data_IF_504894286091
#
_entry.id   IF_504894286091
#
_cell.length_a   1.000
_cell.length_b   1.000
_cell.length_c   1.000
_cell.angle_alpha   90.00
_cell.angle_beta   90.00
_cell.angle_gamma   90.00
#
_symmetry.space_group_name_H-M   'P 1'
#
loop_
_entity.id
_entity.type
_entity.pdbx_description
1 polymer ?
#
# COMPACT_ATOMS: atom_id res chain seq x y z
N UNK A 1 -55.89 42.92 -9.03
CA UNK A 1 -55.07 41.64 -9.22
C UNK A 1 -53.45 41.10 -8.75
N UNK A 2 -53.84 40.16 -8.47
CA UNK A 2 -52.77 39.49 -7.32
C UNK A 2 -51.79 38.74 -7.97
N UNK A 3 -50.85 38.94 -7.86
CA UNK A 3 -49.66 37.99 -8.62
C UNK A 3 -49.37 37.09 -7.26
N UNK A 4 -49.56 35.62 -7.95
CA UNK A 4 -49.19 34.61 -6.77
C UNK A 4 -48.03 34.43 -7.48
N UNK A 5 -46.67 34.75 -6.54
CA UNK A 5 -45.17 34.07 -6.97
C UNK A 5 -45.45 32.59 -6.46
N UNK A 6 -45.07 31.89 -7.43
CA UNK A 6 -45.07 30.82 -6.89
C UNK A 6 -43.60 30.35 -6.76
N UNK A 7 -43.46 29.92 -5.16
CA UNK A 7 -42.31 29.50 -4.93
C UNK A 7 -41.39 28.44 -5.64
N UNK A 8 -40.25 27.97 -6.54
CA UNK A 8 -40.15 26.91 -7.29
C UNK A 8 -39.96 25.66 -5.85
N UNK A 9 -40.39 24.64 -5.88
CA UNK A 9 -40.36 23.61 -5.35
C UNK A 9 -38.83 22.79 -5.97
N UNK A 10 -38.12 22.59 -5.12
CA UNK A 10 -36.88 22.04 -4.81
C UNK A 10 -37.54 20.40 -5.09
N UNK A 11 -36.79 19.86 -6.23
CA UNK A 11 -37.05 18.15 -6.21
C UNK A 11 -35.90 17.72 -5.72
N UNK A 12 -35.93 16.92 -4.52
CA UNK A 12 -35.06 16.15 -3.89
C UNK A 12 -34.11 15.47 -5.21
N UNK A 13 -33.07 15.66 -5.18
CA UNK A 13 -32.22 14.42 -6.28
C UNK A 13 -32.47 13.16 -5.87
N UNK A 14 -32.68 12.28 -6.43
CA UNK A 14 -32.31 11.02 -6.47
C UNK A 14 -30.99 10.77 -5.43
N UNK A 15 -31.36 10.07 -4.67
CA UNK A 15 -29.67 9.38 -4.14
C UNK A 15 -29.02 8.33 -5.05
N UNK A 16 -27.98 8.91 -5.45
CA UNK A 16 -27.59 7.75 -6.59
C UNK A 16 -26.65 7.05 -5.69
N UNK A 17 -26.95 5.65 -5.44
CA UNK A 17 -26.13 4.53 -4.71
C UNK A 17 -25.41 3.80 -5.56
N UNK A 18 -23.83 4.25 -5.75
CA UNK A 18 -23.33 3.30 -6.50
C UNK A 18 -22.76 1.79 -5.92
N UNK A 19 -23.87 1.25 -5.45
CA UNK A 19 -24.16 -0.53 -4.90
C UNK A 19 -24.66 -1.06 -6.25
N UNK A 20 -24.59 -1.96 -7.23
CA UNK A 20 -24.93 -3.20 -8.39
C UNK A 20 -24.44 -1.85 -9.23
N UNK A 21 -23.45 -1.22 -9.35
CA UNK A 21 -22.77 -0.80 -10.66
C UNK A 21 -21.16 -1.26 -10.77
N UNK A 22 -21.19 -2.00 -11.79
CA UNK A 22 -20.07 -2.74 -11.72
C UNK A 22 -18.61 -1.47 -12.19
N UNK A 23 -17.73 -1.02 -11.57
CA UNK A 23 -16.74 -0.24 -11.22
C UNK A 23 -15.94 -0.61 -12.45
N UNK A 24 -15.19 -1.39 -12.80
CA UNK A 24 -14.23 -2.12 -13.89
C UNK A 24 -14.40 -3.56 -13.56
N UNK A 25 -13.37 -4.13 -14.22
CA UNK A 25 -12.96 -5.44 -14.28
C UNK A 25 -11.62 -5.51 -13.69
N UNK A 26 -11.12 -6.27 -12.78
CA UNK A 26 -9.76 -6.87 -12.26
C UNK A 26 -9.44 -8.09 -12.85
N UNK A 27 -7.86 -8.18 -12.85
CA UNK A 27 -7.31 -9.42 -12.72
C UNK A 27 -6.59 -10.22 -11.94
N UNK A 28 -6.21 -8.79 -10.85
CA UNK A 28 -5.77 -9.33 -9.45
C UNK A 28 -6.58 -10.15 -8.48
N UNK A 29 -7.84 -9.92 -8.46
CA UNK A 29 -8.17 -11.01 -7.48
C UNK A 29 -9.63 -11.14 -7.68
N UNK A 30 -10.36 -12.43 -7.21
CA UNK A 30 -11.73 -12.56 -7.53
C UNK A 30 -12.20 -13.09 -5.94
N UNK A 31 -13.22 -12.11 -5.40
CA UNK A 31 -14.19 -12.60 -4.42
C UNK A 31 -15.61 -12.90 -4.42
N UNK A 32 -15.85 -14.18 -3.53
CA UNK A 32 -17.31 -14.37 -3.36
C UNK A 32 -17.80 -15.19 -4.55
N UNK A 33 -17.03 -15.86 -5.30
CA UNK A 33 -17.57 -16.50 -6.58
C UNK A 33 -17.96 -17.75 -6.54
N UNK A 34 -17.50 -18.32 -5.37
CA UNK A 34 -18.46 -19.87 -5.09
C UNK A 34 -19.35 -19.21 -3.29
N UNK A 35 -19.04 -18.21 -2.72
CA UNK A 35 -19.40 -18.16 -1.12
C UNK A 35 -18.48 -17.21 -0.89
N UNK A 36 -17.67 -17.83 0.16
CA UNK A 36 -16.85 -16.61 0.81
C UNK A 36 -15.44 -16.47 0.75
N UNK A 37 -15.38 -17.49 -0.74
CA UNK A 37 -13.65 -17.70 -1.51
C UNK A 37 -13.38 -16.11 -1.69
N UNK A 38 -11.88 -16.36 -1.78
CA UNK A 38 -11.27 -15.13 -2.22
C UNK A 38 -9.79 -15.68 -3.08
N UNK A 39 -9.61 -15.84 -4.07
CA UNK A 39 -8.53 -15.78 -4.95
C UNK A 39 -7.54 -15.10 -5.27
N UNK A 40 -6.24 -14.76 -5.51
CA UNK A 40 -5.59 -13.56 -6.13
C UNK A 40 -4.65 -14.19 -7.61
N UNK A 41 -5.07 -13.73 -8.66
CA UNK A 41 -5.09 -14.06 -9.66
C UNK A 41 -5.36 -15.71 -10.20
N UNK A 42 -6.62 -16.39 -9.56
CA UNK A 42 -6.58 -17.75 -9.58
C UNK A 42 -6.05 -18.85 -8.72
N UNK A 43 -5.19 -18.06 -7.83
CA UNK A 43 -4.92 -18.80 -6.33
C UNK A 43 -5.64 -18.55 -5.06
N UNK A 44 -5.72 -20.00 -4.49
CA UNK A 44 -6.91 -19.82 -3.51
C UNK A 44 -5.76 -18.95 -2.23
N UNK A 45 -6.80 -17.98 -1.15
CA UNK A 45 -6.28 -17.40 -0.27
C UNK A 45 -5.45 -18.16 0.53
N UNK A 46 -6.07 -19.37 0.94
CA UNK A 46 -5.60 -19.85 2.40
C UNK A 46 -4.37 -21.03 2.07
N UNK A 47 -4.28 -21.48 0.33
CA UNK A 47 -2.82 -21.95 -0.26
C UNK A 47 -2.30 -21.10 -0.04
N UNK A 48 -2.06 -19.72 -0.22
CA UNK A 48 -1.58 -18.95 -0.26
C UNK A 48 -0.77 -18.44 1.25
N UNK A 49 -1.75 -18.48 2.27
CA UNK A 49 -1.89 -18.02 3.49
C UNK A 49 -0.42 -18.91 4.24
N UNK A 50 -1.29 -20.30 3.80
CA UNK A 50 -0.13 -21.47 4.49
C UNK A 50 1.36 -21.55 3.50
N UNK A 51 1.59 -21.51 2.36
CA UNK A 51 2.37 -22.11 1.60
C UNK A 51 3.44 -20.58 1.50
N UNK A 52 3.20 -20.03 1.21
CA UNK A 52 3.93 -18.93 0.52
C UNK A 52 4.07 -17.51 1.59
N UNK A 53 5.67 -17.01 1.40
CA UNK A 53 5.99 -15.70 2.56
C UNK A 53 5.23 -14.49 1.40
N UNK A 54 5.14 -13.33 2.25
CA UNK A 54 4.38 -12.13 1.77
C UNK A 54 5.15 -11.79 0.03
N UNK A 55 6.18 -11.86 0.42
CA UNK A 55 7.26 -11.00 -1.34
C UNK A 55 6.66 -12.19 -2.81
N UNK A 56 6.25 -13.55 -1.84
CA UNK A 56 5.73 -14.39 -3.24
C UNK A 56 4.23 -13.66 -3.57
N UNK A 57 3.32 -13.37 -2.48
CA UNK A 57 2.17 -12.66 -2.85
C UNK A 57 2.47 -11.05 -3.88
N UNK A 58 3.38 -10.56 -3.01
CA UNK A 58 3.78 -8.99 -3.70
C UNK A 58 3.77 -9.12 -4.85
N UNK A 59 5.33 -9.91 -5.27
CA UNK A 59 5.41 -10.41 -6.81
C UNK A 59 4.02 -11.26 -7.72
N UNK A 60 3.41 -12.42 -7.04
CA UNK A 60 2.20 -12.48 -7.62
C UNK A 60 1.08 -10.90 -8.16
N UNK A 61 1.06 -10.16 -7.53
CA UNK A 61 0.29 -9.28 -7.47
C UNK A 61 0.77 -8.31 -8.82
N UNK A 62 1.77 -7.73 -8.79
CA UNK A 62 2.57 -6.65 -9.03
C UNK A 62 3.29 -7.05 -10.20
N UNK A 63 3.94 -8.37 -10.09
CA UNK A 63 4.31 -8.92 -11.92
C UNK A 63 4.00 -10.05 -12.69
N UNK A 64 2.58 -10.46 -11.99
CA UNK A 64 1.73 -11.20 -12.37
C UNK A 64 2.19 -12.95 -12.44
N UNK A 65 2.95 -13.39 -11.58
CA UNK A 65 3.13 -14.96 -11.53
C UNK A 65 3.80 -15.06 -10.21
N UNK A 66 3.79 -15.93 -9.67
CA UNK A 66 4.47 -16.70 -8.41
C UNK A 66 6.22 -16.72 -8.92
N UNK A 67 6.64 -15.92 -8.32
CA UNK A 67 7.94 -16.29 -8.43
C UNK A 67 8.71 -17.90 -8.34
N UNK A 68 9.72 -18.11 -9.06
CA UNK A 68 10.73 -19.21 -8.87
C UNK A 68 11.94 -19.03 -7.93
N UNK A 69 12.06 -19.77 -7.06
CA UNK A 69 12.94 -19.19 -6.09
C UNK A 69 14.30 -18.67 -5.89
N UNK A 70 14.39 -18.40 -7.42
CA UNK A 70 15.59 -17.40 -8.03
C UNK A 70 15.27 -15.98 -8.15
N UNK A 71 14.11 -15.60 -8.90
CA UNK A 71 13.34 -14.60 -8.80
C UNK A 71 13.00 -14.32 -7.37
N UNK A 72 12.32 -14.83 -6.18
CA UNK A 72 12.06 -14.77 -4.87
C UNK A 72 13.32 -14.29 -4.32
N UNK A 73 14.58 -14.40 -4.38
CA UNK A 73 15.88 -14.43 -3.98
C UNK A 73 16.36 -13.08 -4.18
N UNK A 74 15.74 -12.50 -5.85
CA UNK A 74 15.74 -11.45 -6.17
C UNK A 74 15.61 -10.63 -6.20
N UNK A 75 13.97 -11.00 -5.99
CA UNK A 75 13.20 -9.59 -5.42
C UNK A 75 13.41 -9.51 -3.66
N UNK A 76 13.43 -10.32 -3.05
CA UNK A 76 13.51 -10.11 -1.83
C UNK A 76 15.16 -8.90 -1.44
N UNK A 77 16.07 -9.13 -2.32
CA UNK A 77 17.40 -8.50 -2.39
C UNK A 77 17.13 -7.21 -2.55
N UNK A 78 15.99 -7.24 -3.81
CA UNK A 78 15.39 -5.64 -4.48
C UNK A 78 14.79 -4.82 -3.50
N UNK A 79 13.95 -5.82 -2.80
CA UNK A 79 12.82 -4.89 -1.72
C UNK A 79 13.87 -4.52 -0.43
N UNK A 80 15.33 -5.10 -0.07
CA UNK A 80 15.62 -4.91 0.96
C UNK A 80 17.15 -3.55 0.49
N UNK A 81 17.57 -3.56 -0.79
CA UNK A 81 18.02 -2.37 -1.00
C UNK A 81 17.28 -1.07 -1.24
N UNK A 82 16.04 -1.26 -0.95
CA UNK A 82 15.11 -0.20 -1.45
C UNK A 82 14.38 0.20 0.12
N UNK A 83 14.64 0.04 0.77
CA UNK A 83 13.93 0.21 2.48
C UNK A 83 14.52 1.26 3.39
N UNK A 84 15.67 2.23 2.76
CA UNK A 84 16.54 3.56 2.99
C UNK A 84 15.38 4.65 3.07
N UNK A 85 15.58 5.37 3.11
CA UNK A 85 14.81 6.61 3.49
C UNK A 85 15.50 8.13 2.93
N UNK A 86 15.10 8.70 2.30
CA UNK A 86 15.83 10.21 2.05
C UNK A 86 15.88 10.88 2.86
N UNK A 87 17.20 11.89 2.99
CA UNK A 87 17.19 12.68 4.82
C UNK A 87 16.15 13.97 4.98
N UNK A 88 15.64 14.23 3.32
CA UNK A 88 14.03 14.99 3.54
C UNK A 88 13.18 14.26 3.74
N UNK A 89 12.62 13.21 3.30
CA UNK A 89 11.72 12.43 3.96
C UNK A 89 11.99 12.59 5.97
N UNK A 90 12.70 11.90 6.27
CA UNK A 90 13.58 11.93 8.22
C UNK A 90 13.32 12.92 8.32
N UNK A 91 13.76 14.26 7.72
CA UNK A 91 13.05 15.71 8.32
C UNK A 91 11.72 16.09 8.21
N UNK A 92 10.93 15.81 7.06
CA UNK A 92 9.49 16.07 7.22
C UNK A 92 8.57 14.65 8.53
N UNK A 93 9.05 13.61 8.56
CA UNK A 93 8.90 12.88 9.91
C UNK A 93 9.22 12.93 10.66
N UNK A 94 10.48 13.98 11.05
CA UNK A 94 10.74 14.14 12.49
C UNK A 94 9.74 15.64 12.80
N UNK A 95 8.88 16.37 11.76
CA UNK A 95 8.43 17.43 12.14
C UNK A 95 6.91 17.25 12.55
N UNK A 96 6.47 15.97 12.01
CA UNK A 96 5.03 15.50 12.73
C UNK A 96 4.98 14.91 13.98
N UNK A 97 3.96 15.46 14.69
CA UNK A 97 3.62 15.51 16.09
C UNK A 97 3.33 13.72 16.20
N UNK A 98 3.63 13.77 17.99
CA UNK A 98 3.27 12.14 18.41
C UNK A 98 1.70 11.91 18.49
N UNK A 99 0.86 12.76 18.40
CA UNK A 99 -0.52 12.07 18.11
C UNK A 99 -0.87 11.93 16.81
N UNK A 100 0.00 12.70 15.75
CA UNK A 100 -0.58 12.46 14.58
C UNK A 100 -1.02 10.69 13.91
N UNK A 101 -2.03 10.59 13.37
CA UNK A 101 -2.68 9.41 12.74
C UNK A 101 -1.41 8.69 12.10
N UNK A 102 -1.16 7.15 12.10
CA UNK A 102 -0.28 6.44 11.49
C UNK A 102 -0.56 6.46 10.16
N UNK A 103 -2.01 6.85 9.66
CA UNK A 103 -2.25 7.24 8.33
C UNK A 103 -1.67 7.98 8.07
N UNK A 104 -1.89 9.26 8.03
CA UNK A 104 -1.47 10.08 8.07
C UNK A 104 -0.11 10.79 7.81
N UNK A 105 0.82 10.09 8.60
CA UNK A 105 2.03 9.68 8.79
C UNK A 105 2.94 8.76 7.31
N UNK A 106 2.02 8.20 7.04
CA UNK A 106 2.22 7.13 5.70
C UNK A 106 2.14 8.17 4.64
N UNK A 107 1.02 8.61 4.63
CA UNK A 107 0.79 9.49 3.33
C UNK A 107 1.61 10.36 3.12
N UNK A 108 1.67 11.34 4.03
CA UNK A 108 2.74 12.19 4.01
C UNK A 108 4.40 11.82 3.73
N UNK A 109 4.78 10.87 3.79
CA UNK A 109 6.32 10.73 4.05
C UNK A 109 6.00 9.96 2.47
N UNK A 110 5.22 9.22 1.66
CA UNK A 110 4.66 8.48 0.25
C UNK A 110 4.44 10.21 -0.51
N UNK A 111 4.21 11.06 -0.01
CA UNK A 111 3.97 12.31 -1.01
C UNK A 111 5.45 12.72 -0.69
N UNK A 112 6.24 12.73 0.21
CA UNK A 112 7.42 13.44 -0.05
C UNK A 112 8.44 12.95 -0.36
N UNK A 113 8.38 11.13 -0.92
CA UNK A 113 9.37 10.02 -1.32
C UNK A 113 8.66 10.60 -2.83
N UNK A 114 7.77 11.29 -3.39
CA UNK A 114 7.19 11.61 -4.68
C UNK A 114 8.16 12.97 -4.99
N UNK A 115 7.85 13.84 -3.89
CA UNK A 115 8.69 15.19 -4.58
C UNK A 115 10.28 14.71 -4.39
N UNK A 116 11.19 13.82 -3.95
CA UNK A 116 12.57 13.49 -3.76
C UNK A 116 12.74 12.73 -5.17
N UNK A 117 11.84 11.95 -5.01
CA UNK A 117 11.97 10.76 -6.64
C UNK A 117 10.75 10.59 -7.68
N UNK A 118 10.74 11.74 -8.20
CA UNK A 118 9.33 12.50 -9.06
C UNK A 118 9.52 11.04 -10.24
N UNK A 119 8.30 10.98 -10.21
CA UNK A 119 7.82 9.95 -11.90
C UNK A 119 8.26 10.75 -12.55
N UNK A 120 8.68 9.92 -13.58
CA UNK A 120 9.01 10.93 -15.03
C UNK A 120 7.49 10.78 -16.00
N UNK A 121 7.34 11.83 -16.68
CA UNK A 121 6.03 12.00 -17.24
C UNK A 121 5.77 10.81 -18.53
N UNK A 122 7.10 10.31 -18.77
CA UNK A 122 6.88 9.03 -19.93
C UNK A 122 7.98 8.06 -19.31
N UNK A 123 7.45 7.20 -19.12
CA UNK A 123 8.33 6.07 -18.19
C UNK A 123 7.72 4.37 -19.21
N UNK A 124 8.59 3.26 -19.08
CA UNK A 124 7.71 2.06 -18.87
C UNK A 124 6.74 1.68 -17.93
N UNK A 125 6.55 0.26 -18.71
CA UNK A 125 5.80 -0.07 -17.42
C UNK A 125 6.38 -0.59 -16.21
N UNK A 126 7.85 -1.52 -16.40
CA UNK A 126 8.81 -1.37 -15.58
C UNK A 126 9.15 -0.83 -14.07
N UNK A 127 9.37 1.17 -14.60
CA UNK A 127 9.31 1.81 -13.89
C UNK A 127 7.91 1.96 -12.86
N UNK A 128 7.12 1.86 -13.43
CA UNK A 128 5.64 2.19 -12.33
C UNK A 128 5.46 0.70 -11.69
N UNK A 129 6.45 -0.49 -11.76
CA UNK A 129 6.58 -1.70 -11.01
C UNK A 129 7.56 -1.20 -10.22
N UNK A 130 8.43 -0.55 -10.27
CA UNK A 130 9.65 -0.35 -9.30
C UNK A 130 9.24 0.69 -8.37
N UNK A 131 8.43 1.70 -9.20
CA UNK A 131 7.82 2.61 -7.96
C UNK A 131 7.30 1.63 -6.47
N UNK A 132 6.53 0.69 -7.15
CA UNK A 132 5.62 0.34 -6.82
C UNK A 132 6.12 -0.70 -5.67
N UNK A 133 7.37 -1.54 -5.70
CA UNK A 133 8.50 -2.06 -5.06
C UNK A 133 9.32 -0.99 -3.81
N UNK A 134 9.13 -0.05 -4.16
CA UNK A 134 9.99 1.28 -3.53
C UNK A 134 9.04 1.52 -2.18
N UNK A 135 7.65 1.54 -3.19
CA UNK A 135 6.62 2.08 -1.74
C UNK A 135 6.02 0.57 -1.14
N UNK A 136 6.30 -0.60 -1.73
CA UNK A 136 5.93 -1.74 -0.49
C UNK A 136 7.75 -1.54 0.63
N UNK A 137 8.49 -1.59 0.17
CA UNK A 137 9.37 -1.35 0.93
C UNK A 137 9.87 -0.57 2.00
N UNK A 138 9.22 0.67 1.74
CA UNK A 138 9.94 1.84 2.40
C UNK A 138 8.57 2.19 3.25
N UNK A 139 7.48 1.91 3.53
CA UNK A 139 6.32 2.36 3.92
C UNK A 139 6.51 2.10 5.60
N UNK A 140 6.99 0.58 5.71
CA UNK A 140 7.07 -0.16 7.29
C UNK A 140 8.62 1.38 7.70
N UNK A 141 9.40 1.44 7.03
CA UNK A 141 10.43 2.80 7.22
C UNK A 141 9.82 3.71 7.61
N UNK A 142 9.39 4.51 6.57
CA UNK A 142 8.77 5.73 7.18
C UNK A 142 7.59 5.56 8.40
N UNK A 143 7.05 4.95 8.80
CA UNK A 143 5.87 4.67 10.05
C UNK A 143 6.83 4.46 11.05
N UNK A 144 7.81 3.31 10.84
CA UNK A 144 8.10 2.83 12.30
C UNK A 144 9.75 4.21 12.33
N UNK A 145 10.23 4.64 11.55
CA UNK A 145 11.09 5.99 11.84
C UNK A 145 10.13 6.98 12.65
N UNK A 146 9.34 7.62 11.83
CA UNK A 146 8.09 8.31 12.85
C UNK A 146 8.14 7.64 14.36
N UNK A 147 7.20 6.61 14.63
CA UNK A 147 6.93 5.86 15.75
C UNK A 147 8.10 6.11 16.71
N UNK A 148 9.08 6.03 16.39
CA UNK A 148 10.72 5.57 17.24
C UNK A 148 10.93 7.47 17.07
N UNK A 149 11.33 8.11 16.42
CA UNK A 149 11.08 9.63 16.92
C UNK A 149 10.33 9.86 17.86
N UNK A 150 9.29 9.98 17.46
CA UNK A 150 8.15 10.87 18.16
C UNK A 150 7.50 10.55 19.69
N UNK A 151 8.02 9.00 19.51
CA UNK A 151 7.12 8.63 20.85
C UNK A 151 8.59 8.02 21.45
N UNK A 152 9.60 7.70 20.92
CA UNK A 152 10.91 7.25 22.36
C UNK A 152 12.03 8.04 21.73
N UNK A 153 11.81 9.33 21.04
CA UNK A 153 13.09 10.15 20.93
C UNK A 153 13.98 9.47 19.95
N UNK A 154 13.77 8.33 19.62
CA UNK A 154 14.79 7.52 19.22
C UNK A 154 15.20 8.00 17.25
N UNK A 155 16.13 8.11 16.87
CA UNK A 155 16.69 8.04 15.67
C UNK A 155 17.13 6.84 15.40
N UNK A 156 16.57 5.98 14.07
CA UNK A 156 16.93 4.90 13.72
C UNK A 156 17.29 4.55 12.82
N UNK A 157 18.09 3.71 12.20
CA UNK A 157 18.41 3.32 11.20
C UNK A 157 17.32 2.42 10.43
N UNK A 158 16.79 2.83 9.36
CA UNK A 158 15.82 2.01 8.55
C UNK A 158 16.54 0.97 7.52
N UNK A 159 17.61 0.38 7.96
CA UNK A 159 17.62 -0.42 6.81
C UNK A 159 18.49 -1.68 8.07
N UNK A 160 17.61 -2.60 7.84
CA UNK A 160 17.97 -3.83 8.76
C UNK A 160 18.42 -4.67 7.61
N UNK A 161 18.89 -6.42 8.26
CA UNK A 161 19.29 -7.25 7.63
C UNK A 161 18.42 -8.36 7.08
N UNK A 162 17.23 -8.05 7.75
CA UNK A 162 16.17 -8.85 7.82
C UNK A 162 15.72 -9.12 6.41
N UNK A 163 15.52 -10.80 6.02
CA UNK A 163 15.18 -11.01 4.52
C UNK A 163 13.79 -10.34 4.03
N UNK A 164 12.83 -10.40 5.34
CA UNK A 164 11.40 -10.11 4.64
C UNK A 164 11.05 -8.53 5.11
N UNK A 165 9.74 -7.87 4.22
CA UNK A 165 9.07 -6.92 4.95
C UNK A 165 8.36 -7.04 6.00
N UNK A 166 8.08 -8.39 6.28
CA UNK A 166 7.47 -8.45 8.04
C UNK A 166 8.41 -8.30 9.23
N UNK A 167 9.34 -9.24 8.55
CA UNK A 167 10.48 -9.31 9.57
C UNK A 167 10.88 -7.71 9.84
N UNK A 168 11.54 -7.04 8.75
CA UNK A 168 11.98 -5.68 8.99
C UNK A 168 11.29 -4.56 9.76
N UNK A 169 10.07 -5.21 9.41
CA UNK A 169 8.53 -3.88 10.45
C UNK A 169 9.06 -4.16 11.85
N UNK A 170 8.77 -5.68 12.00
CA UNK A 170 9.04 -6.21 13.35
C UNK A 170 10.11 -5.78 14.70
N UNK A 171 11.59 -5.58 13.28
CA UNK A 171 12.46 -5.43 13.93
C UNK A 171 12.83 -4.01 14.16
N UNK A 172 12.44 -3.15 13.24
CA UNK A 172 12.25 -1.58 13.55
C UNK A 172 11.30 -1.27 14.44
N UNK A 173 10.02 -2.09 14.87
CA UNK A 173 9.41 -1.73 15.87
C UNK A 173 10.14 -2.20 17.55
N UNK A 174 10.58 -3.25 17.29
CA UNK A 174 10.69 -3.51 18.72
C UNK A 174 12.41 -3.58 18.81
N UNK A 175 13.22 -3.24 17.70
CA UNK A 175 15.02 -2.47 17.91
C UNK A 175 15.29 -3.99 18.04
N UNK A 176 14.75 -5.00 17.91
CA UNK A 176 15.45 -6.58 17.61
C UNK A 176 14.98 -7.36 16.97
N UNK A 177 16.15 -7.95 16.77
CA UNK A 177 15.68 -9.56 15.47
C UNK A 177 14.29 -10.10 15.81
N UNK A 178 13.14 -10.10 15.33
CA UNK A 178 11.85 -11.19 15.30
C UNK A 178 12.31 -12.38 15.65
N UNK A 179 11.30 -13.14 16.33
CA UNK A 179 11.56 -14.68 16.08
C UNK A 179 10.35 -14.86 14.88
N UNK A 180 10.84 -16.47 14.32
CA UNK A 180 10.12 -17.00 13.44
C UNK A 180 8.77 -16.87 13.41
N UNK A 181 7.96 -17.25 14.59
CA UNK A 181 6.65 -17.04 14.75
C UNK A 181 5.87 -16.17 14.18
N UNK A 182 6.79 -14.73 14.82
CA UNK A 182 6.26 -13.39 14.81
C UNK A 182 6.03 -13.10 13.03
N UNK A 183 7.44 -13.38 12.53
CA UNK A 183 7.62 -13.31 11.34
C UNK A 183 6.38 -14.07 10.56
N UNK A 184 6.01 -15.34 10.54
CA UNK A 184 4.99 -15.76 10.22
C UNK A 184 4.05 -15.16 10.14
N UNK A 185 3.49 -14.75 11.10
CA UNK A 185 2.22 -14.27 11.46
C UNK A 185 2.23 -13.15 10.84
N UNK A 186 3.33 -11.95 10.76
CA UNK A 186 3.71 -10.74 9.72
C UNK A 186 3.17 -11.17 8.47
N UNK A 187 3.82 -12.12 8.07
CA UNK A 187 3.48 -12.76 6.22
C UNK A 187 1.81 -13.01 6.06
N UNK A 188 1.36 -13.67 7.32
CA UNK A 188 -0.05 -13.88 6.58
C UNK A 188 -0.58 -12.95 7.36
N UNK A 189 -0.80 -12.15 8.00
CA UNK A 189 -1.33 -11.05 7.88
C UNK A 189 -1.43 -10.31 6.93
N UNK A 190 -0.03 -10.14 6.26
CA UNK A 190 -0.08 -8.76 5.07
C UNK A 190 -0.94 -9.75 3.91
N UNK A 191 -0.54 -10.60 3.55
CA UNK A 191 -1.29 -11.55 2.56
C UNK A 191 -2.56 -11.69 2.47
N UNK A 192 -3.09 -11.83 4.20
CA UNK A 192 -4.95 -11.52 3.95
C UNK A 192 -5.70 -10.32 3.39
N UNK A 193 -4.53 -9.37 3.63
CA UNK A 193 -4.83 -7.69 3.42
C UNK A 193 -4.30 -7.48 2.24
N UNK A 194 -3.60 -8.45 1.87
CA UNK A 194 -2.86 -7.47 0.10
C UNK A 194 -4.41 -7.08 -0.61
N UNK A 195 -5.56 -7.51 -1.16
CA UNK A 195 -6.32 -7.41 -1.98
C UNK A 195 -7.78 -7.92 -1.69
N UNK A 196 -8.62 -7.14 -2.37
CA UNK A 196 -10.21 -7.53 -2.73
C UNK A 196 -10.53 -6.97 -3.46
N UNK A 197 -10.35 -6.95 -4.70
CA UNK A 197 -11.26 -5.99 -5.47
C UNK A 197 -11.27 -4.65 -5.57
N UNK A 198 -12.25 -3.87 -5.93
CA UNK A 198 -12.21 -2.86 -5.83
C UNK A 198 -12.48 -2.22 -4.63
N UNK A 199 -11.97 -2.06 -3.21
CA UNK A 199 -12.09 -1.20 -2.25
C UNK A 199 -11.97 0.15 -1.92
N UNK A 200 -12.37 0.95 -1.23
CA UNK A 200 -12.39 2.30 -0.96
C UNK A 200 -10.51 3.03 -1.92
N UNK A 201 -9.48 1.97 -1.20
CA UNK A 201 -8.18 2.57 -1.82
C UNK A 201 -8.23 2.29 -2.89
N UNK A 202 -8.36 0.94 -3.26
CA UNK A 202 -8.10 0.64 -4.57
C UNK A 202 -8.80 1.61 -5.66
N UNK A 203 -10.29 1.83 -5.78
CA UNK A 203 -11.28 2.76 -6.28
C UNK A 203 -10.54 4.29 -6.10
N UNK A 204 -10.27 4.44 -5.15
CA UNK A 204 -9.51 6.07 -4.70
C UNK A 204 -8.42 6.32 -5.78
N UNK A 205 -7.31 5.25 -5.86
CA UNK A 205 -5.88 5.38 -6.21
C UNK A 205 -6.37 5.68 -7.94
N UNK A 206 -7.44 4.31 -8.52
CA UNK A 206 -7.58 4.64 -9.92
C UNK A 206 -8.47 5.65 -10.57
N UNK A 207 -9.60 6.49 -9.81
CA UNK A 207 -9.88 7.50 -10.03
C UNK A 207 -8.63 8.61 -10.48
N UNK A 208 -7.93 8.93 -9.08
CA UNK A 208 -6.63 9.47 -9.19
C UNK A 208 -5.89 9.17 -10.56
N UNK A 209 -5.29 8.02 -10.71
CA UNK A 209 -4.49 7.53 -11.65
C UNK A 209 -5.50 8.19 -12.90
N UNK A 210 -7.09 7.79 -12.95
CA UNK A 210 -7.66 8.28 -14.44
C UNK A 210 -7.34 9.68 -14.43
N UNK A 211 -6.55 10.39 -13.79
CA UNK A 211 -6.51 12.05 -14.11
C UNK A 211 -4.87 12.57 -14.82
N UNK A 212 -4.62 11.03 -15.13
CA UNK A 212 -2.77 11.31 -15.65
C UNK A 212 -1.98 11.63 -14.04
N UNK A 213 -2.31 11.22 -12.76
CA UNK A 213 -1.66 12.21 -11.97
C UNK A 213 -0.33 10.66 -11.24
N UNK A 214 1.01 10.96 -10.78
CA UNK A 214 1.80 9.94 -10.90
C UNK A 214 1.23 9.12 -9.62
N UNK A 215 2.10 7.76 -9.83
CA UNK A 215 1.73 6.88 -8.62
C UNK A 215 1.61 7.15 -7.07
N UNK A 216 2.65 7.79 -6.62
CA UNK A 216 2.75 8.80 -5.60
C UNK A 216 1.23 9.38 -4.72
N UNK A 217 0.98 10.36 -5.78
CA UNK A 217 -0.47 11.03 -5.29
C UNK A 217 -1.60 10.25 -5.37
N UNK A 218 -1.19 8.93 -6.62
CA UNK A 218 -2.60 7.72 -6.64
C UNK A 218 -2.45 7.12 -5.00
N UNK A 219 -1.04 7.03 -4.59
CA UNK A 219 -1.43 6.32 -3.23
C UNK A 219 -1.40 6.76 -1.81
N UNK A 220 -1.12 8.34 -2.09
CA UNK A 220 -1.70 9.41 -1.08
C UNK A 220 -3.02 9.47 -0.91
N UNK A 221 -3.81 9.92 -2.22
CA UNK A 221 -5.15 9.95 -2.25
C UNK A 221 -5.99 8.66 -1.53
#
# INVERSE_FOLDING_TARGET
MTETTQTPTFKPKKSVALSGVAAGNTELCTVGRTGNDLSYRGYDILDLAQKCEFEEVAHLLIHGHLPNKFELAAYKTKLKSMRGLPIRVIKVLESLPAHTHPMDVMRTGVSMLGCVHPERESHPESEARDIADKLIASLGSILLYWYQYSHNGKRIEVESDEETIGGHFLHLLHGKRPSESHIKAMHVSLILYAEHEFNASTFTARVIAGTGSDMYSCITG
#
